data_IF_658385342055
#
_entry.id   IF_658385342055
#
_cell.length_a   1.000
_cell.length_b   1.000
_cell.length_c   1.000
_cell.angle_alpha   90.00
_cell.angle_beta   90.00
_cell.angle_gamma   90.00
#
_symmetry.space_group_name_H-M   'P 1'
#
loop_
_entity.id
_entity.type
_entity.pdbx_description
1 polymer ?
#
# COMPACT_ATOMS: atom_id res chain seq x y z
N UNK A 1 28.90 -19.19 6.41
CA UNK A 1 27.95 -18.41 6.09
C UNK A 1 26.65 -18.51 6.87
N UNK A 2 26.13 -17.94 7.77
CA UNK A 2 24.94 -17.58 8.85
C UNK A 2 23.92 -17.10 7.61
N UNK A 3 23.05 -18.68 7.52
CA UNK A 3 21.59 -18.02 6.97
C UNK A 3 20.92 -17.48 7.34
N UNK A 4 20.96 -16.07 7.01
CA UNK A 4 20.41 -14.98 7.02
C UNK A 4 18.83 -15.39 6.24
N UNK A 5 18.21 -14.90 7.00
CA UNK A 5 16.82 -14.80 6.14
C UNK A 5 16.66 -13.43 5.51
N UNK A 6 16.73 -13.56 4.30
CA UNK A 6 16.48 -12.54 3.19
C UNK A 6 15.33 -11.75 3.05
N UNK A 7 14.39 -12.37 4.13
CA UNK A 7 12.59 -11.83 4.30
C UNK A 7 13.07 -11.17 5.57
N UNK A 8 13.57 -11.22 6.29
CA UNK A 8 14.10 -10.83 7.46
C UNK A 8 13.01 -8.98 7.68
N UNK A 9 12.36 -8.77 8.37
CA UNK A 9 11.50 -7.93 8.61
C UNK A 9 11.56 -7.07 10.02
N UNK A 10 12.26 -8.52 11.00
CA UNK A 10 12.30 -8.26 12.41
C UNK A 10 12.92 -7.12 12.95
N UNK A 11 12.21 -6.35 14.13
CA UNK A 11 12.44 -5.14 14.66
C UNK A 11 12.47 -4.07 13.92
N UNK A 12 12.01 -4.40 12.16
CA UNK A 12 11.66 -3.21 11.77
C UNK A 12 10.40 -2.24 12.05
N UNK A 13 10.48 -0.55 12.19
CA UNK A 13 9.31 -0.05 12.50
C UNK A 13 8.80 0.18 11.36
N UNK A 14 7.36 -0.30 10.79
CA UNK A 14 6.63 -0.23 9.70
C UNK A 14 5.20 1.25 9.97
N UNK A 15 5.37 1.82 9.13
CA UNK A 15 4.29 2.64 9.12
C UNK A 15 3.32 2.06 8.15
N UNK A 16 2.20 2.29 8.16
CA UNK A 16 1.18 1.78 7.21
C UNK A 16 -0.07 2.78 7.22
N UNK A 17 -0.42 3.33 5.72
CA UNK A 17 -1.97 3.52 5.98
C UNK A 17 -3.40 3.03 5.12
N UNK A 18 -4.43 3.07 5.92
CA UNK A 18 -5.27 2.06 5.48
C UNK A 18 -5.36 0.93 6.10
N UNK A 19 -4.85 0.58 7.19
CA UNK A 19 -4.99 -0.28 8.07
C UNK A 19 -5.85 -1.33 8.56
N UNK A 20 -7.34 -0.50 8.40
CA UNK A 20 -8.25 -0.44 9.48
C UNK A 20 -9.33 -1.85 8.45
N UNK A 21 -8.43 -2.39 7.01
CA UNK A 21 -9.41 -2.90 6.80
C UNK A 21 -8.21 -4.20 4.91
N UNK A 22 -8.81 -4.81 4.66
CA UNK A 22 -8.53 -4.84 2.71
C UNK A 22 -7.33 -4.86 3.35
N UNK A 23 -6.57 -5.12 2.18
CA UNK A 23 -5.04 -5.32 1.77
C UNK A 23 -4.15 -4.30 2.63
N UNK A 24 -4.95 -3.11 3.31
CA UNK A 24 -3.62 -2.63 4.10
C UNK A 24 -4.03 -3.34 5.77
N UNK A 25 -4.86 -3.97 6.27
CA UNK A 25 -4.93 -4.39 7.52
C UNK A 25 -4.50 -6.18 7.13
N UNK A 26 -4.22 -6.81 6.69
CA UNK A 26 -3.63 -7.87 5.71
C UNK A 26 -2.15 -7.48 5.96
N UNK A 27 -1.53 -6.52 5.25
CA UNK A 27 -0.10 -6.02 4.85
C UNK A 27 0.42 -5.84 6.46
N UNK A 28 -0.57 -5.14 7.08
CA UNK A 28 0.10 -4.60 8.60
C UNK A 28 -0.49 -5.62 9.56
N UNK A 29 -0.72 -6.88 9.29
CA UNK A 29 -0.65 -8.48 9.85
C UNK A 29 0.39 -9.16 9.45
N UNK A 30 0.48 -9.23 8.51
CA UNK A 30 1.40 -10.33 7.49
C UNK A 30 2.90 -9.37 8.31
N UNK A 31 3.57 -8.11 8.08
CA UNK A 31 4.70 -7.71 8.70
C UNK A 31 4.74 -7.71 10.24
N UNK A 32 3.81 -7.76 10.64
CA UNK A 32 3.85 -7.71 12.16
C UNK A 32 3.70 -9.44 12.95
N UNK A 33 3.20 -10.56 12.53
CA UNK A 33 3.50 -11.70 12.73
C UNK A 33 5.09 -11.64 11.99
N UNK A 34 5.85 -11.11 11.24
CA UNK A 34 6.72 -11.64 10.90
C UNK A 34 8.16 -10.43 11.63
N UNK A 35 7.46 -10.01 12.80
CA UNK A 35 8.56 -9.57 13.81
C UNK A 35 8.79 -8.20 13.65
N UNK A 36 7.89 -7.36 12.89
CA UNK A 36 7.91 -5.58 12.40
C UNK A 36 7.07 -5.09 13.54
N UNK A 37 7.44 -3.96 14.20
CA UNK A 37 6.89 -3.53 14.84
C UNK A 37 5.78 -2.49 14.04
N UNK A 38 4.48 -2.72 14.10
CA UNK A 38 3.69 -2.28 13.14
C UNK A 38 2.97 -0.95 13.55
N UNK A 39 2.83 0.05 12.95
CA UNK A 39 2.05 1.17 13.62
C UNK A 39 0.84 1.42 12.57
N UNK A 40 -0.62 1.08 12.95
CA UNK A 40 -1.53 1.23 11.71
C UNK A 40 -2.16 2.42 11.69
N UNK A 41 -2.02 3.54 10.17
CA UNK A 41 -3.04 4.95 10.38
C UNK A 41 -4.46 4.76 9.66
N UNK A 42 -5.24 4.86 10.17
CA UNK A 42 -6.82 5.02 9.63
C UNK A 42 -7.77 5.85 10.61
N UNK A 43 -9.00 5.92 9.88
CA UNK A 43 -10.01 6.74 10.23
C UNK A 43 -10.84 6.55 11.19
N UNK A 44 -10.83 4.95 11.14
CA UNK A 44 -12.11 3.87 12.25
C UNK A 44 -11.21 3.50 13.41
N UNK A 45 -11.43 4.16 14.50
CA UNK A 45 -10.63 4.05 15.76
C UNK A 45 -11.13 1.86 16.35
N UNK A 46 -12.60 1.61 16.33
CA UNK A 46 -13.25 0.72 16.62
C UNK A 46 -12.12 -0.56 15.70
N UNK A 47 -11.64 -0.42 14.65
CA UNK A 47 -11.62 -1.31 13.39
C UNK A 47 -9.63 -1.58 14.03
N UNK A 48 -8.80 -0.39 14.21
CA UNK A 48 -7.50 -0.55 14.47
C UNK A 48 -7.63 -1.06 16.03
N UNK A 49 -8.29 -1.04 16.59
CA UNK A 49 -8.55 -1.39 18.00
C UNK A 49 -7.97 -2.94 18.04
N UNK A 50 -9.45 -3.45 17.35
CA UNK A 50 -10.06 -4.68 17.05
C UNK A 50 -8.52 -5.03 16.32
N UNK A 51 -8.02 -5.02 15.12
CA UNK A 51 -6.52 -5.67 14.87
C UNK A 51 -5.93 -5.43 15.49
N UNK A 52 -5.21 -4.61 16.66
CA UNK A 52 -3.85 -4.18 17.49
C UNK A 52 -4.67 -5.75 18.49
N UNK A 53 -5.84 -5.80 18.93
CA UNK A 53 -6.06 -6.86 20.17
C UNK A 53 -5.65 -8.40 19.56
N UNK A 54 -6.13 -8.63 18.08
CA UNK A 54 -6.42 -9.56 17.71
C UNK A 54 -5.14 -10.07 16.96
N UNK A 55 -4.11 -8.72 16.46
CA UNK A 55 -2.87 -9.45 15.58
C UNK A 55 -1.86 -9.94 16.75
N UNK A 56 -1.43 -11.35 16.15
CA UNK A 56 -0.09 -11.70 16.81
C UNK A 56 0.89 -10.96 16.02
N UNK A 57 1.71 -10.20 17.31
CA UNK A 57 3.10 -9.10 17.08
C UNK A 57 3.45 -7.95 17.59
N UNK A 58 3.80 -7.05 17.62
CA UNK A 58 3.89 -5.75 17.79
C UNK A 58 3.24 -4.36 17.42
N UNK A 59 1.79 -4.63 17.73
CA UNK A 59 1.26 -3.53 16.88
C UNK A 59 0.72 -2.24 17.51
N UNK A 60 0.51 -1.19 17.28
CA UNK A 60 0.11 0.14 17.53
C UNK A 60 -1.08 0.57 16.78
N UNK A 61 -1.71 1.55 16.81
CA UNK A 61 -2.59 2.55 15.80
C UNK A 61 -2.55 4.00 16.76
N UNK A 62 -2.26 4.64 14.90
CA UNK A 62 -3.03 5.86 15.12
C UNK A 62 -3.90 6.29 14.24
N UNK A 63 -4.97 7.53 15.36
CA UNK A 63 -6.35 7.23 14.24
C UNK A 63 -5.86 8.76 13.54
N UNK A 64 -5.84 9.14 12.10
CA UNK A 64 -5.90 10.11 11.59
C UNK A 64 -6.22 9.83 9.89
N UNK A 65 -6.69 10.84 9.46
CA UNK A 65 -7.36 11.24 8.47
C UNK A 65 -6.37 11.35 7.22
N UNK A 66 -5.41 10.65 6.56
CA UNK A 66 -4.35 10.89 5.98
C UNK A 66 -4.38 11.47 4.68
N UNK A 67 -6.26 11.86 4.45
CA UNK A 67 -6.28 12.81 3.25
C UNK A 67 -6.15 14.52 3.45
N UNK A 68 -5.73 14.67 4.69
CA UNK A 68 -6.32 16.50 5.43
C UNK A 68 -4.66 16.26 4.89
N UNK A 69 -4.03 16.72 3.63
CA UNK A 69 -2.45 16.42 3.25
C UNK A 69 -1.92 17.57 3.85
N UNK A 70 -2.18 18.75 4.53
CA UNK A 70 -2.03 19.74 5.94
C UNK A 70 -1.29 19.03 7.14
N UNK A 71 -1.58 17.86 7.31
CA UNK A 71 -1.66 17.43 8.48
C UNK A 71 -0.46 16.24 8.95
N UNK A 72 -0.18 15.71 8.03
CA UNK A 72 0.35 14.44 7.38
C UNK A 72 1.50 14.66 8.10
N UNK A 73 3.09 16.25 7.80
CA UNK A 73 3.87 16.21 8.84
C UNK A 73 3.76 16.08 10.20
N UNK A 74 2.41 16.55 10.86
CA UNK A 74 2.67 16.37 12.25
C UNK A 74 2.04 15.34 12.30
N UNK A 75 1.16 14.37 12.11
CA UNK A 75 0.68 13.26 11.77
C UNK A 75 2.18 12.38 12.26
N UNK A 76 2.41 12.20 11.36
CA UNK A 76 4.34 10.90 11.48
C UNK A 76 4.96 12.05 12.35
N UNK A 77 5.53 13.31 12.92
CA UNK A 77 6.11 14.07 13.86
C UNK A 77 5.83 13.10 14.94
N UNK A 78 4.04 13.23 15.29
CA UNK A 78 3.65 12.32 16.65
C UNK A 78 3.71 11.10 16.57
N UNK A 79 4.36 10.53 15.68
CA UNK A 79 4.24 8.94 15.74
C UNK A 79 5.33 8.52 15.61
N UNK A 80 6.89 9.61 15.26
CA UNK A 80 8.18 9.12 15.50
C UNK A 80 8.77 9.46 16.77
N UNK A 81 8.12 10.81 17.68
CA UNK A 81 8.00 10.72 18.92
C UNK A 81 7.82 9.42 19.90
N UNK A 82 6.64 8.83 19.69
CA UNK A 82 6.57 7.47 20.25
C UNK A 82 6.75 6.42 19.78
N UNK A 83 6.50 6.14 18.98
CA UNK A 83 7.23 4.82 18.17
C UNK A 83 9.04 4.57 17.71
N UNK A 84 9.32 5.98 17.28
CA UNK A 84 10.71 5.91 16.51
C UNK A 84 10.48 5.96 15.35
N UNK A 85 11.95 6.21 14.72
CA UNK A 85 11.72 6.71 13.08
C UNK A 85 11.35 5.26 12.18
N UNK A 86 10.68 5.42 11.57
CA UNK A 86 9.77 4.16 10.34
C UNK A 86 10.93 4.07 9.50
N UNK A 87 11.37 2.38 9.58
CA UNK A 87 12.24 1.67 8.49
C UNK A 87 11.52 1.50 7.37
N UNK A 88 10.19 1.45 6.98
CA UNK A 88 9.43 0.95 6.34
C UNK A 88 7.89 1.29 6.38
N UNK A 89 7.61 2.63 5.21
CA UNK A 89 6.80 2.97 4.72
C UNK A 89 5.57 2.20 3.85
N UNK A 90 4.39 1.60 4.26
CA UNK A 90 3.16 1.01 3.76
C UNK A 90 2.34 1.86 3.06
N UNK A 91 2.03 2.63 1.83
CA UNK A 91 1.06 3.60 1.30
C UNK A 91 -0.55 2.44 0.81
N UNK A 92 -1.18 2.26 1.56
CA UNK A 92 -2.11 0.83 1.35
C UNK A 92 -3.71 1.78 1.45
N UNK A 93 -3.90 2.97 1.89
CA UNK A 93 -5.09 4.08 2.03
C UNK A 93 -4.95 4.46 0.52
N UNK A 94 -6.47 4.41 0.00
CA UNK A 94 -7.10 4.21 -1.27
C UNK A 94 -9.05 4.70 -1.63
N UNK A 95 -9.36 4.70 -2.03
CA UNK A 95 -10.98 5.08 -2.69
C UNK A 95 -10.65 4.88 -4.58
N UNK A 96 -12.32 4.41 -4.43
CA UNK A 96 -12.36 4.28 -5.96
C UNK A 96 -14.15 5.01 -5.69
N UNK A 97 -14.33 6.43 -6.21
CA UNK A 97 -15.56 6.73 -6.39
C UNK A 97 -16.44 6.28 -7.16
N UNK A 98 -15.63 5.22 -8.28
CA UNK A 98 -16.82 4.48 -9.09
C UNK A 98 -18.02 5.57 -10.18
N UNK A 99 -17.28 6.90 -10.37
CA UNK A 99 -18.48 7.67 -11.05
C UNK A 99 -18.74 7.39 -12.65
N UNK A 100 -19.41 7.22 -13.33
CA UNK A 100 -19.47 7.36 -14.74
C UNK A 100 -18.46 8.21 -15.20
N UNK A 101 -17.77 8.41 -16.41
CA UNK A 101 -16.85 9.51 -16.70
C UNK A 101 -17.45 10.66 -17.03
N UNK A 102 -18.74 11.02 -17.86
CA UNK A 102 -19.44 11.85 -17.63
C UNK A 102 -20.37 12.64 -16.58
N UNK A 103 -20.34 12.18 -15.36
CA UNK A 103 -20.50 12.51 -14.12
C UNK A 103 -19.59 12.71 -12.62
N UNK A 104 -18.70 12.25 -13.33
CA UNK A 104 -16.69 12.56 -12.69
C UNK A 104 -17.18 14.12 -12.15
N UNK A 105 -17.52 14.30 -11.23
CA UNK A 105 -17.86 15.52 -10.09
C UNK A 105 -16.01 15.67 -9.58
N UNK A 106 -15.68 17.46 -9.50
CA UNK A 106 -14.63 17.97 -8.82
C UNK A 106 -14.02 17.62 -7.75
N UNK A 107 -15.10 17.32 -6.33
CA UNK A 107 -15.02 16.76 -5.59
C UNK A 107 -14.43 15.27 -5.55
N UNK A 108 -15.18 14.23 -5.86
CA UNK A 108 -15.04 12.67 -6.15
C UNK A 108 -13.47 12.95 -6.92
N UNK A 109 -13.15 13.53 -7.86
CA UNK A 109 -12.09 13.79 -8.53
C UNK A 109 -10.74 14.24 -7.24
N UNK A 110 -11.06 15.20 -6.63
CA UNK A 110 -9.81 16.03 -5.64
C UNK A 110 -9.71 14.67 -4.59
N UNK A 111 -10.64 14.49 -4.23
CA UNK A 111 -10.83 13.59 -3.18
C UNK A 111 -10.05 12.02 -3.52
N UNK A 112 -10.06 11.67 -4.75
CA UNK A 112 -9.31 10.60 -4.51
C UNK A 112 -8.14 10.91 -5.63
N UNK A 113 -7.64 11.70 -6.05
CA UNK A 113 -6.60 11.97 -6.25
C UNK A 113 -5.47 12.23 -5.02
N UNK A 114 -6.28 13.57 -4.27
CA UNK A 114 -5.65 13.65 -2.77
C UNK A 114 -4.79 12.36 -2.01
N UNK A 115 -5.88 11.11 -1.94
CA UNK A 115 -5.97 10.09 -1.45
C UNK A 115 -5.17 8.99 -1.40
N UNK A 116 -5.14 8.98 -3.13
CA UNK A 116 -4.75 7.64 -4.00
C UNK A 116 -3.09 8.06 -4.23
N UNK A 117 -3.01 9.58 -5.03
CA UNK A 117 -1.88 10.28 -5.57
C UNK A 117 -0.56 10.75 -4.51
N UNK A 118 -1.52 12.08 -3.84
CA UNK A 118 -0.91 13.38 -3.04
C UNK A 118 -0.39 12.72 -1.93
N UNK A 119 -1.24 12.26 -0.61
CA UNK A 119 -0.64 11.34 -0.12
C UNK A 119 0.29 10.55 0.10
N UNK A 120 0.69 9.56 -0.93
CA UNK A 120 1.80 8.89 -0.84
C UNK A 120 3.08 9.20 -0.67
N UNK A 121 2.76 10.68 -1.48
CA UNK A 121 4.61 11.29 -1.39
C UNK A 121 4.37 12.66 -0.23
N UNK A 122 3.60 12.81 0.46
CA UNK A 122 3.52 13.38 1.85
C UNK A 122 3.91 12.40 2.49
N UNK A 123 3.37 11.91 2.78
CA UNK A 123 3.59 10.68 3.72
C UNK A 123 5.25 9.87 3.56
N UNK A 124 5.94 9.77 2.13
CA UNK A 124 7.27 9.28 2.23
C UNK A 124 7.75 10.48 2.61
N UNK A 125 7.66 11.76 1.87
CA UNK A 125 8.67 12.99 2.37
C UNK A 125 8.67 13.05 4.11
N UNK A 126 7.62 12.76 4.56
CA UNK A 126 7.61 12.71 6.24
C UNK A 126 8.28 12.00 7.11
N UNK A 127 8.88 10.71 6.33
CA UNK A 127 9.65 9.91 6.88
C UNK A 127 10.89 9.97 6.20
N UNK A 128 11.32 10.27 5.31
CA UNK A 128 12.59 9.99 4.43
C UNK A 128 13.95 10.55 4.98
N UNK A 129 13.42 11.43 5.83
CA UNK A 129 14.92 12.28 6.61
C UNK A 129 16.01 11.56 7.72
N UNK A 130 14.53 10.06 8.32
CA UNK A 130 15.07 9.15 9.15
C UNK A 130 15.74 8.15 8.50
N UNK A 131 15.08 7.83 7.36
CA UNK A 131 15.66 6.88 6.36
C UNK A 131 16.96 7.17 6.01
N UNK A 132 17.32 8.18 5.93
CA UNK A 132 18.38 8.67 4.76
C UNK A 132 19.47 8.67 5.99
N UNK A 133 19.28 9.13 7.06
CA UNK A 133 20.46 9.11 8.27
C UNK A 133 20.70 7.44 8.88
N UNK A 134 19.71 6.45 8.78
CA UNK A 134 19.82 5.19 9.14
C UNK A 134 20.53 4.86 7.51
N UNK A 135 20.50 5.38 6.38
CA UNK A 135 20.90 4.58 4.94
C UNK A 135 20.00 3.26 4.37
N UNK A 136 19.01 3.57 5.14
CA UNK A 136 18.08 2.30 4.99
C UNK A 136 16.59 2.76 5.10
N UNK A 137 15.71 2.35 3.89
CA UNK A 137 14.82 2.53 3.85
C UNK A 137 13.45 1.44 2.79
N UNK A 138 12.52 1.38 2.97
CA UNK A 138 11.40 1.21 2.08
C UNK A 138 10.56 1.36 1.64
N UNK A 139 9.97 2.25 0.71
CA UNK A 139 8.79 2.66 0.31
C UNK A 139 7.60 1.73 -0.17
N UNK A 140 6.64 1.54 0.18
CA UNK A 140 5.33 0.08 -0.80
C UNK A 140 4.51 0.73 -0.90
N UNK A 141 4.02 1.31 -2.44
CA UNK A 141 3.13 1.90 -2.51
C UNK A 141 1.69 0.99 -3.57
N UNK A 142 0.87 0.71 -2.75
CA UNK A 142 -0.33 -0.04 -3.28
C UNK A 142 -0.38 0.81 -4.43
N UNK A 143 -0.37 0.17 -5.96
CA UNK A 143 -1.08 0.28 -7.33
C UNK A 143 -2.35 0.01 -7.65
N UNK A 144 -2.51 -0.96 -8.67
CA UNK A 144 -3.74 -1.51 -8.96
C UNK A 144 -3.51 -1.61 -10.60
N UNK A 145 -4.43 -2.77 -11.03
CA UNK A 145 -4.57 -2.84 -12.44
C UNK A 145 -4.87 -2.00 -13.22
N UNK A 146 -5.24 -0.67 -12.33
CA UNK A 146 -5.82 0.31 -13.48
C UNK A 146 -4.69 1.16 -13.68
N UNK A 147 -3.55 0.91 -12.87
CA UNK A 147 -2.14 2.02 -13.67
C UNK A 147 -1.70 1.58 -14.64
N UNK A 148 -2.62 0.47 -15.39
CA UNK A 148 -2.26 0.30 -16.97
C UNK A 148 -3.56 -0.50 -17.91
N UNK A 149 -4.57 -0.63 -17.34
CA UNK A 149 -5.62 -0.58 -17.39
C UNK A 149 -7.12 0.02 -17.18
N UNK A 150 -7.98 0.26 -18.45
CA UNK A 150 -8.73 0.70 -18.25
C UNK A 150 -9.73 -0.13 -17.74
N UNK A 151 -9.96 0.49 -16.63
CA UNK A 151 -11.79 -0.03 -15.96
C UNK A 151 -12.90 0.89 -16.09
N UNK A 152 -14.11 0.48 -16.08
CA UNK A 152 -15.18 0.97 -16.31
C UNK A 152 -15.64 1.76 -15.16
N UNK A 153 -16.11 3.16 -14.81
CA UNK A 153 -16.31 3.80 -13.75
C UNK A 153 -15.21 4.01 -12.75
N UNK A 154 -13.71 4.34 -13.63
CA UNK A 154 -12.88 4.46 -12.37
C UNK A 154 -11.47 5.52 -13.14
N UNK A 155 -12.43 6.74 -13.43
CA UNK A 155 -11.69 7.75 -14.48
C UNK A 155 -10.88 7.92 -13.39
N UNK A 156 -10.78 8.70 -12.38
CA UNK A 156 -9.85 9.59 -11.33
C UNK A 156 -8.92 8.74 -10.68
N UNK A 157 -9.78 7.23 -10.37
CA UNK A 157 -9.09 6.05 -9.77
C UNK A 157 -7.76 5.89 -10.85
N UNK A 158 -7.98 5.65 -12.04
CA UNK A 158 -7.16 5.24 -12.99
C UNK A 158 -6.35 6.07 -13.54
N UNK A 159 -6.51 7.95 -13.39
CA UNK A 159 -5.64 8.53 -13.10
C UNK A 159 -4.45 8.42 -11.81
N UNK A 160 -5.41 8.59 -10.51
CA UNK A 160 -4.58 8.10 -9.68
C UNK A 160 -3.47 7.24 -9.61
N UNK A 161 -3.95 5.92 -10.19
CA UNK A 161 -2.86 4.29 -10.17
C UNK A 161 -2.06 4.54 -10.84
N UNK A 162 -2.53 5.36 -12.12
CA UNK A 162 -1.24 5.21 -13.30
C UNK A 162 -0.22 6.93 -12.87
N UNK A 163 -0.58 7.28 -12.39
CA UNK A 163 0.43 8.81 -10.98
C UNK A 163 0.72 7.92 -9.68
N UNK A 164 0.77 6.76 -9.62
CA UNK A 164 1.49 5.93 -8.49
C UNK A 164 2.85 5.25 -9.09
N UNK A 165 2.26 4.59 -10.41
CA UNK A 165 3.04 4.13 -10.99
C UNK A 165 4.50 4.96 -11.33
N UNK A 166 4.92 5.92 -11.92
CA UNK A 166 5.32 6.86 -11.72
C UNK A 166 5.81 7.85 -10.68
N UNK A 167 5.11 8.08 -9.79
CA UNK A 167 5.49 8.70 -8.85
C UNK A 167 6.58 7.91 -8.17
N UNK A 168 6.50 6.39 -7.77
CA UNK A 168 7.14 5.65 -7.66
C UNK A 168 8.68 5.39 -8.49
N UNK A 169 8.76 5.72 -9.53
CA UNK A 169 10.25 5.61 -10.06
C UNK A 169 10.62 7.31 -10.00
N UNK A 170 9.96 8.00 -9.47
CA UNK A 170 10.46 9.63 -9.06
C UNK A 170 10.74 9.72 -7.93
N UNK A 171 9.92 8.77 -7.13
CA UNK A 171 10.63 8.76 -5.78
C UNK A 171 11.91 7.83 -5.33
N UNK A 172 12.05 6.62 -6.41
CA UNK A 172 13.38 5.63 -6.66
C UNK A 172 14.28 6.66 -7.29
N UNK A 173 14.55 7.56 -7.99
CA UNK A 173 15.62 8.37 -8.88
C UNK A 173 15.91 8.84 -7.33
N UNK A 174 15.04 9.91 -6.98
CA UNK A 174 15.15 10.96 -6.30
C UNK A 174 16.48 10.36 -4.58
N UNK A 175 15.42 9.18 -4.29
CA UNK A 175 16.43 8.51 -2.95
C UNK A 175 16.97 7.05 -2.90
N UNK A 176 17.33 6.35 -4.01
CA UNK A 176 17.90 5.11 -4.12
C UNK A 176 19.16 5.62 -3.69
N UNK A 177 19.80 6.29 -3.78
CA UNK A 177 21.31 6.96 -3.82
C UNK A 177 21.43 7.12 -1.97
N UNK A 178 20.48 6.95 -1.26
CA UNK A 178 20.89 6.92 0.12
C UNK A 178 20.32 5.93 0.88
N UNK A 179 20.14 4.58 -0.05
CA UNK A 179 19.59 3.32 0.31
C UNK A 179 18.32 3.00 0.61
N UNK A 180 17.44 3.50 0.00
CA UNK A 180 16.22 4.05 0.25
C UNK A 180 15.51 3.36 -0.83
N UNK A 181 14.57 2.06 -1.18
CA UNK A 181 14.22 1.74 -2.17
C UNK A 181 12.43 2.13 -2.04
N UNK A 182 11.79 2.59 -3.44
CA UNK A 182 10.64 2.81 -3.31
C UNK A 182 10.05 1.81 -4.48
N UNK A 183 9.04 1.25 -4.27
CA UNK A 183 8.44 0.43 -5.55
C UNK A 183 7.02 -0.06 -4.76
N UNK A 184 6.11 -0.21 -6.21
CA UNK A 184 4.64 -0.46 -5.89
C UNK A 184 4.57 -1.95 -6.53
N UNK A 185 2.91 -2.33 -5.53
CA UNK A 185 2.61 -3.50 -5.35
C UNK A 185 1.43 -3.12 -6.48
N UNK A 186 0.71 -3.66 -7.73
CA UNK A 186 -0.17 -3.64 -8.43
C UNK A 186 -1.42 -4.89 -8.14
N UNK A 187 -2.09 -5.07 -7.42
CA UNK A 187 -2.67 -6.32 -7.18
C UNK A 187 -3.84 -6.17 -7.86
N UNK A 188 -4.35 -7.52 -8.47
CA UNK A 188 -5.68 -7.99 -9.53
C UNK A 188 -6.40 -8.12 -8.64
N UNK A 189 -8.05 -8.76 -8.80
CA UNK A 189 -9.10 -8.63 -7.68
C UNK A 189 -9.12 -9.25 -7.11
N UNK A 190 -8.68 -8.97 -6.14
CA UNK A 190 -8.41 -9.20 -4.26
C UNK A 190 -10.18 -8.97 -3.68
N UNK A 191 -10.46 -9.72 -2.68
CA UNK A 191 -12.45 -9.56 -2.06
C UNK A 191 -11.52 -8.58 -0.60
N UNK A 192 -12.14 -7.39 -0.99
CA UNK A 192 -12.19 -6.14 0.21
C UNK A 192 -13.18 -5.50 0.21
N UNK A 193 -13.38 -4.54 1.34
CA UNK A 193 -14.61 -3.54 1.48
C UNK A 193 -14.41 -2.72 0.02
N UNK A 194 -13.22 -2.43 -0.57
CA UNK A 194 -13.59 -1.10 -1.90
C UNK A 194 -13.60 -2.39 -3.26
N UNK A 195 -13.57 -3.54 -2.97
CA UNK A 195 -14.20 -4.49 -4.12
C UNK A 195 -15.57 -4.68 -3.37
N UNK A 196 -16.27 -5.21 -2.25
CA UNK A 196 -17.68 -5.79 -2.73
C UNK A 196 -18.64 -5.69 -3.69
N UNK A 197 -18.68 -4.46 -4.24
CA UNK A 197 -19.41 -4.05 -5.58
C UNK A 197 -19.09 -5.57 -6.66
N UNK A 198 -18.21 -5.51 -6.87
CA UNK A 198 -17.50 -6.84 -7.86
C UNK A 198 -17.33 -8.49 -7.18
N UNK A 199 -17.46 -8.39 -6.44
CA UNK A 199 -17.62 -10.14 -5.59
C UNK A 199 -18.90 -10.52 -5.00
N UNK A 200 -20.10 -9.12 -5.57
CA UNK A 200 -21.30 -9.31 -4.87
C UNK A 200 -22.23 -9.92 -5.92
N UNK A 201 -20.94 -9.40 -7.79
CA UNK A 201 -21.81 -9.77 -8.68
C UNK A 201 -20.76 -11.20 -9.11
N UNK A 202 -21.81 -12.10 -9.37
CA UNK A 202 -21.00 -13.80 -9.43
C UNK A 202 -20.64 -13.92 -10.57
N UNK A 203 -21.57 -13.20 -11.66
CA UNK A 203 -20.94 -13.60 -12.84
C UNK A 203 -19.78 -12.48 -13.39
N UNK A 204 -19.62 -11.31 -12.77
CA UNK A 204 -18.23 -10.68 -12.62
C UNK A 204 -17.12 -11.51 -11.73
N UNK A 205 -17.44 -11.66 -10.85
CA UNK A 205 -16.12 -12.66 -10.25
C UNK A 205 -15.85 -13.89 -11.20
N UNK A 206 -16.78 -14.75 -12.13
CA UNK A 206 -16.27 -15.32 -12.86
C UNK A 206 -15.39 -15.23 -13.78
N UNK A 207 -15.75 -13.88 -14.64
CA UNK A 207 -15.37 -13.39 -15.65
C UNK A 207 -13.72 -12.94 -15.33
N UNK A 208 -13.42 -12.49 -14.29
CA UNK A 208 -12.69 -11.46 -13.89
C UNK A 208 -11.26 -13.40 -13.04
N UNK A 209 -12.01 -14.16 -12.64
CA UNK A 209 -11.12 -15.31 -12.33
C UNK A 209 -10.91 -15.90 -13.87
N UNK A 210 -11.64 -15.74 -15.18
CA UNK A 210 -11.60 -16.62 -16.20
C UNK A 210 -10.51 -15.93 -16.85
N UNK A 211 -10.37 -14.48 -16.80
CA UNK A 211 -9.20 -13.56 -17.14
C UNK A 211 -7.65 -13.58 -17.21
N UNK A 212 -7.64 -14.53 -15.92
CA UNK A 212 -6.35 -14.31 -15.37
C UNK A 212 -5.33 -15.63 -15.77
N UNK A 213 -4.13 -15.72 -15.78
CA UNK A 213 -3.81 -16.90 -16.26
C UNK A 213 -3.84 -18.06 -15.63
N UNK A 214 -3.93 -17.88 -13.90
CA UNK A 214 -4.24 -18.87 -13.23
C UNK A 214 -5.21 -19.29 -12.82
N UNK A 215 -6.36 -18.50 -13.67
CA UNK A 215 -8.13 -19.27 -13.20
C UNK A 215 -8.77 -18.84 -11.57
N UNK A 216 -8.22 -17.82 -11.12
CA UNK A 216 -8.65 -17.54 -9.78
C UNK A 216 -8.53 -15.86 -9.67
N UNK A 217 -9.33 -15.43 -9.20
CA UNK A 217 -8.88 -14.31 -8.31
C UNK A 217 -8.52 -14.78 -7.26
N UNK A 218 -7.64 -13.73 -6.72
CA UNK A 218 -6.53 -13.20 -5.74
C UNK A 218 -6.95 -13.52 -4.51
N UNK A 219 -6.50 -14.03 -3.56
CA UNK A 219 -6.58 -14.10 -1.76
C UNK A 219 -5.67 -12.98 -1.10
N UNK A 220 -6.21 -12.66 -0.34
CA UNK A 220 -4.95 -11.17 0.50
C UNK A 220 -3.69 -11.87 0.54
N UNK A 221 -3.46 -13.48 1.42
CA UNK A 221 -2.39 -14.11 1.33
C UNK A 221 -1.78 -13.99 0.05
N UNK A 222 -2.23 -13.70 -0.95
CA UNK A 222 -1.31 -13.76 -2.56
C UNK A 222 0.02 -12.35 -2.24
N UNK A 223 -0.45 -11.49 -1.54
CA UNK A 223 0.27 -10.75 -1.50
C UNK A 223 1.46 -10.51 -0.19
N UNK A 224 1.51 -11.23 0.28
CA UNK A 224 2.19 -11.26 1.48
C UNK A 224 3.75 -11.69 1.10
N UNK A 225 4.19 -13.05 0.18
CA UNK A 225 5.45 -12.93 0.05
C UNK A 225 6.00 -11.66 -1.13
N UNK A 226 5.03 -11.55 -2.00
CA UNK A 226 5.41 -9.92 -2.56
C UNK A 226 5.73 -8.87 -1.29
N UNK A 227 5.05 -8.70 -0.18
CA UNK A 227 5.28 -7.77 0.45
C UNK A 227 6.28 -7.92 1.26
N UNK A 228 6.67 -8.97 2.00
CA UNK A 228 8.06 -9.67 2.39
C UNK A 228 9.27 -8.82 1.80
N UNK A 229 9.48 -9.50 0.48
CA UNK A 229 9.92 -9.73 -0.47
C UNK A 229 10.34 -7.84 -0.73
N UNK A 230 9.63 -7.21 -0.92
CA UNK A 230 9.82 -5.68 -1.32
C UNK A 230 10.26 -5.18 -0.18
N UNK A 231 9.64 -5.34 0.85
CA UNK A 231 9.89 -4.63 2.17
C UNK A 231 11.54 -5.12 3.43
N UNK A 232 12.19 -6.69 2.59
CA UNK A 232 13.31 -6.72 3.12
C UNK A 232 14.48 -6.52 2.41
N UNK A 233 16.06 -7.45 2.97
CA UNK A 233 17.13 -7.10 2.05
C UNK A 233 17.39 -7.88 0.82
N UNK A 234 15.71 -9.03 0.75
CA UNK A 234 15.53 -9.76 -0.87
C UNK A 234 15.84 -8.74 -1.73
N UNK A 235 15.21 -7.18 -1.74
CA UNK A 235 15.05 -6.51 -2.93
C UNK A 235 16.19 -5.11 -2.46
N UNK A 236 17.58 -5.63 -2.19
CA UNK A 236 18.30 -4.36 -2.30
C UNK A 236 18.56 -3.71 -3.88
N UNK A 237 18.09 -4.65 -4.46
CA UNK A 237 18.76 -4.04 -6.02
C UNK A 237 17.56 -3.64 -6.56
N UNK A 238 15.99 -3.89 -6.31
CA UNK A 238 15.19 -3.80 -6.53
C UNK A 238 14.51 -2.42 -6.10
N UNK A 239 14.39 -1.29 -6.94
CA UNK A 239 13.66 0.25 -6.64
C UNK A 239 13.11 0.93 -7.92
N UNK A 240 12.12 1.73 -8.00
CA UNK A 240 11.40 2.15 -9.58
C UNK A 240 10.04 1.36 -9.77
N UNK A 241 9.95 0.22 -9.62
CA UNK A 241 9.20 -1.34 -10.01
C UNK A 241 7.97 -0.88 -9.34
N UNK A 242 7.21 -1.78 -10.66
CA UNK A 242 5.46 -1.89 -10.31
C UNK A 242 6.00 -3.55 -10.46
N UNK A 243 5.36 -4.47 -9.23
CA UNK A 243 4.85 -5.45 -9.43
C UNK A 243 3.55 -5.38 -9.23
N UNK A 244 2.88 -6.39 -10.63
CA UNK A 244 1.51 -6.81 -10.75
C UNK A 244 1.40 -7.98 -9.97
N UNK A 245 0.84 -8.35 -8.96
CA UNK A 245 0.46 -9.37 -8.22
C UNK A 245 -0.95 -9.66 -8.56
N UNK A 246 -1.61 -10.12 -10.20
CA UNK A 246 -2.77 -10.17 -10.59
C UNK A 246 -3.12 -11.71 -11.17
N UNK A 247 -2.58 -12.53 -11.05
CA UNK A 247 -2.63 -13.75 -11.55
C UNK A 247 -2.50 -14.26 -12.77
N UNK A 248 -1.66 -13.19 -13.11
CA UNK A 248 -1.42 -13.24 -14.77
C UNK A 248 -2.28 -12.48 -15.77
N UNK A 249 -3.49 -11.60 -15.32
CA UNK A 249 -4.74 -10.96 -15.47
C UNK A 249 -4.21 -9.77 -16.82
N UNK A 250 -2.77 -8.94 -16.66
CA UNK A 250 -2.43 -8.66 -17.33
C UNK A 250 -1.61 -8.86 -18.43
N UNK A 251 -0.79 -9.74 -18.38
CA UNK A 251 0.10 -10.64 -19.41
C UNK A 251 -0.99 -11.36 -20.56
N UNK A 252 -2.15 -11.53 -20.57
CA UNK A 252 -3.31 -11.93 -21.57
C UNK A 252 -3.55 -10.35 -22.42
#
# INVERSE_FOLDING_TARGET
MKNENLFDVSKKIVLITGASSGIGQSAATCLAKNGAKVVGIARREDKLKHWCETCEGETSYYLADVSKRKNIKNIVLDIIDKEGEPDILVNAAGINTREHADDVTLEGWDKTLDLNLSTPFFMAQSVIEGMKKKKWGRIINYASLASRRALPSSISYGASKGGIEQLTRAMAEAWSKYGINTNAIAPGFFPTELTVPVFNDTERTKRNAQQTCIGRNGKLEDLDGPLLFLCSRSSDYVTGQLLFVDGGFTAK
#
